data_IF_405393718672
#
_entry.id   IF_405393718672
#
_cell.length_a   1.000
_cell.length_b   1.000
_cell.length_c   1.000
_cell.angle_alpha   90.00
_cell.angle_beta   90.00
_cell.angle_gamma   90.00
#
_symmetry.space_group_name_H-M   'P 1'
#
loop_
_entity.id
_entity.type
_entity.pdbx_description
1 polymer ?
#
# COMPACT_ATOMS: atom_id res chain seq x y z
N UNK A 1 54.39 73.85 -32.16
CA UNK A 1 52.74 73.37 -31.16
C UNK A 1 52.09 72.61 -32.08
N UNK A 2 52.65 71.19 -31.19
CA UNK A 2 52.32 69.83 -32.05
C UNK A 2 51.20 69.34 -31.24
N UNK A 3 49.51 69.79 -31.47
CA UNK A 3 48.92 68.52 -30.43
C UNK A 3 48.88 67.23 -30.91
N UNK A 4 48.84 66.08 -29.93
CA UNK A 4 48.74 65.09 -30.12
C UNK A 4 47.45 64.59 -29.72
N UNK A 5 46.60 64.22 -30.82
CA UNK A 5 45.23 63.44 -29.91
C UNK A 5 45.35 61.62 -29.88
N UNK A 6 45.32 61.43 -28.37
CA UNK A 6 44.84 60.16 -28.47
C UNK A 6 43.81 59.56 -28.52
N UNK A 7 43.60 58.70 -29.51
CA UNK A 7 42.78 57.76 -29.95
C UNK A 7 42.06 57.00 -28.78
N UNK A 8 41.61 56.53 -28.36
CA UNK A 8 41.25 55.41 -27.47
C UNK A 8 40.82 54.58 -28.13
N UNK A 9 41.04 53.72 -28.29
CA UNK A 9 40.47 51.97 -29.04
C UNK A 9 39.71 51.59 -27.91
N UNK A 10 38.57 51.96 -27.65
CA UNK A 10 37.95 50.52 -26.68
C UNK A 10 37.65 49.50 -27.48
N UNK A 11 38.03 48.48 -27.42
CA UNK A 11 37.88 47.15 -27.61
C UNK A 11 36.53 46.50 -27.12
N UNK A 12 35.48 46.65 -27.47
CA UNK A 12 34.14 45.32 -27.10
C UNK A 12 34.25 43.94 -26.67
N UNK A 13 34.91 43.63 -26.06
CA UNK A 13 34.57 41.74 -25.97
C UNK A 13 33.25 41.42 -25.97
N UNK A 14 33.26 40.72 -27.05
CA UNK A 14 31.63 39.55 -26.37
C UNK A 14 31.64 39.23 -25.61
N UNK A 15 30.50 39.13 -24.44
CA UNK A 15 30.39 38.93 -23.68
C UNK A 15 30.15 37.16 -23.59
N UNK A 16 30.17 36.35 -24.07
CA UNK A 16 30.18 34.63 -23.98
C UNK A 16 29.02 34.67 -22.79
N UNK A 17 27.82 34.53 -23.07
CA UNK A 17 27.08 33.92 -22.03
C UNK A 17 26.97 32.74 -22.57
N UNK A 18 27.60 31.99 -20.72
CA UNK A 18 27.91 30.77 -20.64
C UNK A 18 26.27 30.36 -20.48
N UNK A 19 25.38 29.71 -21.30
CA UNK A 19 24.47 28.83 -21.61
C UNK A 19 24.50 27.66 -20.11
N UNK A 20 24.23 28.21 -19.04
CA UNK A 20 23.84 26.98 -18.10
C UNK A 20 23.19 26.18 -18.50
N UNK A 21 23.63 24.49 -19.05
CA UNK A 21 23.26 23.44 -19.68
C UNK A 21 22.77 22.58 -17.74
N UNK A 22 22.06 23.45 -16.74
CA UNK A 22 21.07 22.73 -16.14
C UNK A 22 20.41 21.53 -16.88
N UNK A 23 20.70 21.08 -17.12
CA UNK A 23 20.48 19.14 -17.35
C UNK A 23 19.86 18.89 -15.67
N UNK A 24 18.57 19.66 -15.51
CA UNK A 24 17.72 19.05 -14.30
C UNK A 24 17.12 17.73 -15.70
N UNK A 25 17.81 16.54 -14.87
CA UNK A 25 17.47 15.35 -14.53
C UNK A 25 16.17 15.53 -13.82
N UNK A 26 14.97 15.32 -14.39
CA UNK A 26 13.81 14.96 -13.58
C UNK A 26 13.88 13.24 -13.17
N UNK A 27 14.94 13.40 -11.99
CA UNK A 27 14.88 12.02 -11.06
C UNK A 27 13.39 11.76 -10.84
N UNK A 28 13.09 10.93 -11.37
CA UNK A 28 11.34 10.65 -11.06
C UNK A 28 11.29 10.50 -9.46
N UNK A 29 10.51 11.26 -8.99
CA UNK A 29 10.25 10.70 -6.91
C UNK A 29 9.54 9.72 -7.23
N UNK A 30 10.36 8.52 -7.10
CA UNK A 30 9.91 7.43 -6.78
C UNK A 30 9.75 7.22 -5.45
N UNK A 31 7.66 7.25 -4.69
CA UNK A 31 7.49 7.00 -3.67
C UNK A 31 8.29 5.49 -3.04
N UNK A 32 8.57 6.03 -2.12
CA UNK A 32 8.85 5.33 -1.02
C UNK A 32 8.15 4.30 -0.13
N UNK A 33 8.55 3.05 -0.43
CA UNK A 33 7.71 1.99 0.47
C UNK A 33 7.67 1.95 2.01
N UNK A 34 6.88 1.93 2.87
CA UNK A 34 7.35 1.60 3.91
C UNK A 34 8.28 0.19 4.84
N UNK A 35 9.12 -0.14 3.60
CA UNK A 35 10.48 -0.60 3.82
C UNK A 35 11.64 0.27 3.75
N UNK A 36 11.33 0.97 3.13
CA UNK A 36 12.55 1.45 3.53
C UNK A 36 12.85 2.77 4.45
N UNK A 37 11.86 2.29 5.29
CA UNK A 37 11.70 3.09 6.58
C UNK A 37 12.02 2.13 7.91
N UNK A 38 12.54 0.97 7.79
CA UNK A 38 12.70 0.09 8.37
C UNK A 38 14.26 -0.33 8.87
N UNK A 39 14.30 -0.42 9.97
CA UNK A 39 16.33 -0.54 10.11
C UNK A 39 16.29 -1.72 9.54
N UNK A 40 17.95 -1.42 9.17
CA UNK A 40 18.60 -2.48 8.32
C UNK A 40 18.36 -3.75 8.86
N UNK A 41 18.32 -4.02 10.11
CA UNK A 41 18.24 -5.56 11.02
C UNK A 41 16.30 -5.82 10.83
N UNK A 42 15.79 -5.33 10.46
CA UNK A 42 14.25 -5.23 10.01
C UNK A 42 14.20 -5.93 9.02
N UNK A 43 14.55 -4.67 7.72
CA UNK A 43 14.86 -5.27 6.25
C UNK A 43 15.22 -6.43 5.72
N UNK A 44 16.31 -6.95 6.74
CA UNK A 44 17.75 -8.25 6.39
C UNK A 44 16.71 -9.15 7.13
N UNK A 45 15.31 -9.36 8.08
CA UNK A 45 14.80 -9.74 8.32
C UNK A 45 13.81 -10.42 7.98
N UNK A 46 13.02 -9.41 7.00
CA UNK A 46 12.18 -9.35 6.28
C UNK A 46 12.54 -10.25 4.98
N UNK A 47 13.32 -9.86 4.66
CA UNK A 47 14.53 -10.74 3.07
C UNK A 47 14.61 -12.13 3.37
N UNK A 48 14.60 -12.92 4.81
CA UNK A 48 15.34 -13.90 5.19
C UNK A 48 13.85 -14.80 5.10
N UNK A 49 13.30 -15.19 4.40
CA UNK A 49 11.95 -16.06 4.06
C UNK A 49 12.30 -17.29 5.20
N UNK A 50 13.70 -17.99 5.57
CA UNK A 50 13.06 -18.65 6.65
C UNK A 50 13.25 -18.19 8.37
N UNK A 51 13.78 -17.14 8.59
CA UNK A 51 13.37 -16.07 9.40
C UNK A 51 12.30 -15.22 9.76
N UNK A 52 11.94 -14.98 8.85
CA UNK A 52 10.36 -14.09 8.32
C UNK A 52 9.42 -14.79 9.02
N UNK A 53 8.64 -14.91 10.05
CA UNK A 53 7.70 -14.86 10.65
C UNK A 53 6.31 -15.10 9.53
N UNK A 54 6.42 -14.08 9.02
CA UNK A 54 4.78 -13.65 7.97
C UNK A 54 5.05 -15.18 7.01
N UNK A 55 6.06 -15.73 6.45
CA UNK A 55 6.57 -17.37 5.35
C UNK A 55 5.44 -17.96 6.02
N UNK A 56 5.56 -18.21 7.42
CA UNK A 56 4.74 -19.37 7.78
C UNK A 56 2.89 -19.02 7.65
N UNK A 57 2.40 -17.93 7.77
CA UNK A 57 0.92 -17.21 7.10
C UNK A 57 1.33 -17.91 5.88
N UNK A 58 2.21 -17.79 5.15
CA UNK A 58 2.06 -17.91 3.42
C UNK A 58 2.23 -18.97 3.25
N UNK A 59 2.60 -20.52 3.82
CA UNK A 59 2.89 -21.85 3.57
C UNK A 59 1.49 -22.08 4.28
N UNK A 60 0.75 -21.19 5.32
CA UNK A 60 -0.24 -21.71 5.63
C UNK A 60 -1.61 -21.59 4.54
N UNK A 61 -1.28 -20.42 4.08
CA UNK A 61 -2.61 -20.18 3.26
C UNK A 61 -2.55 -21.15 1.78
N UNK A 62 -1.06 -21.02 1.45
CA UNK A 62 -0.62 -21.98 0.23
C UNK A 62 -1.74 -23.67 0.66
N UNK A 63 -1.66 -23.82 2.02
CA UNK A 63 -2.08 -25.25 2.01
C UNK A 63 -3.42 -25.17 2.41
N UNK A 64 -4.06 -24.34 2.44
CA UNK A 64 -5.72 -23.41 2.65
C UNK A 64 -6.13 -23.70 1.20
N UNK A 65 -4.88 -23.32 0.47
CA UNK A 65 -5.69 -23.06 -1.21
C UNK A 65 -6.12 -24.30 -1.93
N UNK A 66 -5.41 -25.37 -1.58
CA UNK A 66 -5.26 -26.57 -1.92
C UNK A 66 -4.41 -27.11 -2.98
N UNK A 67 -4.96 -28.20 -3.61
CA UNK A 67 -4.10 -28.78 -4.87
C UNK A 67 -5.11 -29.77 -5.79
N UNK A 68 -4.53 -30.08 -6.79
CA UNK A 68 -4.95 -30.80 -7.56
C UNK A 68 -5.72 -32.20 -7.07
N UNK A 69 -7.34 -32.49 -7.18
CA UNK A 69 -7.62 -33.87 -6.89
C UNK A 69 -8.67 -33.66 -4.96
N UNK A 70 -8.00 -32.21 -4.74
CA UNK A 70 -8.60 -31.78 -3.15
C UNK A 70 -9.64 -31.19 -3.21
N UNK A 71 -10.51 -31.94 -3.20
CA UNK A 71 -12.50 -31.34 -2.90
C UNK A 71 -12.67 -30.18 -2.58
N UNK A 72 -13.55 -29.60 -2.53
CA UNK A 72 -13.78 -28.04 -1.80
C UNK A 72 -13.27 -27.31 -1.68
N UNK A 73 -12.29 -26.98 -2.44
CA UNK A 73 -10.70 -25.87 -2.16
C UNK A 73 -10.65 -24.99 -2.73
N UNK A 74 -9.87 -23.84 -2.86
CA UNK A 74 -9.47 -22.50 -3.56
C UNK A 74 -9.34 -23.31 -5.07
N UNK A 75 -8.43 -24.02 -5.04
CA UNK A 75 -7.56 -25.28 -6.43
C UNK A 75 -9.16 -25.36 -7.43
N UNK A 76 -9.86 -26.20 -6.93
CA UNK A 76 -11.00 -26.43 -7.97
C UNK A 76 -11.63 -26.09 -8.41
N UNK A 77 -12.19 -24.72 -8.21
CA UNK A 77 -12.21 -23.24 -9.13
C UNK A 77 -11.17 -22.57 -9.76
N UNK A 78 -10.23 -22.03 -9.11
CA UNK A 78 -9.31 -21.35 -9.46
C UNK A 78 -7.86 -21.97 -10.29
N UNK A 79 -7.97 -23.34 -10.09
CA UNK A 79 -6.92 -23.58 -10.03
C UNK A 79 -5.43 -23.71 -9.54
N UNK A 80 -4.24 -23.60 -10.06
CA UNK A 80 -2.99 -23.15 -9.11
C UNK A 80 -2.63 -22.03 -8.54
N UNK A 81 -2.58 -22.00 -7.51
CA UNK A 81 -2.20 -20.58 -7.21
C UNK A 81 -1.22 -19.60 -8.00
N UNK A 82 -0.51 -19.81 -8.54
CA UNK A 82 0.23 -18.74 -9.16
C UNK A 82 -0.12 -18.50 -10.94
N UNK A 83 -1.31 -19.25 -10.76
CA UNK A 83 -2.02 -18.80 -11.96
C UNK A 83 -2.86 -17.41 -11.65
N UNK A 84 -2.71 -17.06 -10.23
CA UNK A 84 -3.76 -16.18 -9.60
C UNK A 84 -2.92 -14.84 -9.32
N UNK A 85 -1.38 -14.97 -9.66
CA UNK A 85 -0.81 -13.56 -9.86
C UNK A 85 -1.70 -12.43 -10.09
N UNK A 86 -2.10 -12.29 -10.49
CA UNK A 86 -2.74 -10.60 -10.83
C UNK A 86 -4.03 -10.51 -9.89
N UNK A 87 -4.40 -11.44 -9.31
CA UNK A 87 -5.48 -11.03 -8.37
C UNK A 87 -5.43 -9.96 -7.28
N UNK A 88 -4.45 -10.12 -6.52
CA UNK A 88 -4.34 -9.58 -5.22
C UNK A 88 -4.09 -7.95 -5.62
N UNK A 89 -3.62 -7.53 -6.77
CA UNK A 89 -3.09 -5.86 -6.90
C UNK A 89 -4.57 -5.27 -7.33
N UNK A 90 -5.93 -5.95 -7.85
CA UNK A 90 -6.89 -5.34 -8.27
C UNK A 90 -7.99 -5.27 -7.04
N UNK A 91 -7.27 -5.39 -5.87
CA UNK A 91 -8.44 -4.56 -4.48
C UNK A 91 -7.74 -3.85 -4.18
N UNK A 92 -8.96 -3.01 -3.21
CA UNK A 92 -10.37 -2.87 -3.66
C UNK A 92 -11.03 -3.03 -4.82
N UNK A 93 -11.74 -3.83 -4.98
CA UNK A 93 -12.77 -3.32 -6.36
C UNK A 93 -14.53 -3.25 -5.88
N UNK A 94 -14.75 -2.66 -7.00
CA UNK A 94 -16.06 -2.59 -7.01
C UNK A 94 -17.40 -4.08 -7.06
N UNK A 95 -17.64 -4.60 -6.00
CA UNK A 95 -18.74 -5.83 -6.15
C UNK A 95 -19.92 -5.24 -6.75
N UNK A 96 -20.14 -6.70 -7.80
CA UNK A 96 -22.03 -6.15 -8.51
C UNK A 96 -22.53 -6.78 -7.67
N UNK A 97 -21.73 -8.20 -7.05
CA UNK A 97 -23.16 -8.83 -6.31
C UNK A 97 -23.39 -7.90 -5.08
N UNK A 98 -22.79 -6.88 -4.36
CA UNK A 98 -22.54 -6.56 -2.92
C UNK A 98 -23.08 -5.43 -2.99
N UNK A 99 -22.99 -4.71 -4.18
CA UNK A 99 -23.16 -3.69 -4.86
C UNK A 99 -22.55 -2.44 -4.18
N UNK A 100 -20.94 -2.55 -3.45
CA UNK A 100 -19.94 -1.92 -2.62
C UNK A 100 -18.70 -2.16 -3.11
N UNK A 101 -17.59 -1.22 -2.31
CA UNK A 101 -16.65 -1.32 -2.89
C UNK A 101 -15.80 -2.90 -1.49
N UNK A 102 -15.81 -3.66 -2.24
CA UNK A 102 -14.15 -4.85 -1.27
C UNK A 102 -13.59 -4.80 -1.66
N UNK A 103 -12.61 -5.56 -0.16
CA UNK A 103 -11.18 -5.76 -0.44
C UNK A 103 -10.95 -7.43 -0.61
N UNK A 104 -9.53 -8.10 -0.71
CA UNK A 104 -9.75 -9.28 -1.51
C UNK A 104 -10.08 -10.14 0.23
N UNK A 105 -9.68 -9.64 1.21
CA UNK A 105 -10.47 -10.26 3.02
C UNK A 105 -12.05 -10.63 2.57
N UNK A 106 -12.65 -9.69 2.24
CA UNK A 106 -13.77 -9.78 1.83
C UNK A 106 -14.47 -11.05 0.71
N UNK A 107 -13.71 -10.65 -0.26
CA UNK A 107 -13.46 -11.58 -1.62
C UNK A 107 -13.57 -13.19 -0.84
N UNK A 108 -12.79 -13.72 0.24
CA UNK A 108 -12.21 -14.48 0.26
C UNK A 108 -13.46 -15.14 1.48
N UNK A 109 -13.47 -14.39 2.45
CA UNK A 109 -14.79 -14.50 3.04
C UNK A 109 -16.13 -14.86 2.61
N UNK A 110 -16.92 -13.79 1.55
CA UNK A 110 -17.90 -14.44 0.62
C UNK A 110 -17.23 -15.51 -0.14
N UNK A 111 -16.70 -16.16 -0.70
CA UNK A 111 -16.04 -17.50 -1.00
C UNK A 111 -15.91 -18.66 -0.17
N UNK A 112 -15.66 -18.34 0.80
CA UNK A 112 -15.68 -19.45 1.64
C UNK A 112 -17.42 -19.82 2.51
N UNK A 113 -18.36 -19.05 1.23
CA UNK A 113 -19.85 -19.21 1.99
C UNK A 113 -20.03 -20.72 1.22
N UNK A 114 -19.20 -20.84 0.28
CA UNK A 114 -19.39 -22.20 -0.93
C UNK A 114 -18.50 -23.09 -1.03
N UNK A 115 -17.82 -23.20 0.29
CA UNK A 115 -17.48 -24.58 0.84
C UNK A 115 -17.59 -25.07 2.16
N UNK A 116 -17.42 -26.00 2.55
CA UNK A 116 -17.41 -26.91 3.46
C UNK A 116 -17.05 -25.82 4.70
N UNK A 117 -16.22 -25.35 4.85
CA UNK A 117 -15.56 -24.60 5.97
C UNK A 117 -15.69 -23.20 5.63
N UNK A 118 -16.73 -22.60 5.98
CA UNK A 118 -17.13 -21.05 6.44
C UNK A 118 -16.07 -20.33 7.24
N UNK A 119 -15.60 -19.17 6.56
CA UNK A 119 -14.34 -18.90 7.37
C UNK A 119 -15.57 -17.19 8.14
N UNK A 120 -14.92 -16.82 9.01
CA UNK A 120 -15.84 -15.87 9.90
C UNK A 120 -14.49 -14.37 10.05
N UNK A 121 -15.27 -13.37 10.19
CA UNK A 121 -13.93 -12.30 10.28
C UNK A 121 -12.82 -11.80 9.39
N UNK A 122 -13.04 -10.89 9.33
CA UNK A 122 -11.58 -10.28 8.50
C UNK A 122 -10.24 -10.46 8.79
N UNK A 123 -9.97 -10.40 10.35
CA UNK A 123 -8.95 -11.05 10.88
C UNK A 123 -8.65 -12.42 11.58
N UNK A 124 -9.67 -13.34 10.71
CA UNK A 124 -9.33 -15.09 10.90
C UNK A 124 -8.08 -15.07 10.52
N UNK A 125 -7.43 -16.39 11.17
CA UNK A 125 -5.77 -16.46 10.64
C UNK A 125 -5.83 -17.11 9.08
N UNK A 126 -7.11 -18.15 8.70
CA UNK A 126 -7.08 -18.49 7.31
C UNK A 126 -7.42 -17.41 6.21
N UNK A 127 -8.58 -16.81 6.88
CA UNK A 127 -8.24 -15.48 5.63
C UNK A 127 -7.29 -14.79 5.69
N UNK A 128 -6.76 -14.21 6.49
CA UNK A 128 -5.36 -14.04 6.54
C UNK A 128 -4.23 -14.79 5.61
N UNK A 129 -4.10 -15.58 5.91
CA UNK A 129 -3.08 -16.65 5.09
C UNK A 129 -3.43 -16.86 3.88
N UNK A 130 -4.96 -16.91 3.28
CA UNK A 130 -5.09 -17.34 1.82
C UNK A 130 -4.99 -16.06 1.26
N UNK A 131 -5.20 -14.94 2.22
CA UNK A 131 -4.49 -13.41 1.38
C UNK A 131 -2.77 -13.26 1.10
N UNK A 132 -2.53 -13.37 2.43
CA UNK A 132 -0.95 -13.56 2.23
C UNK A 132 -0.12 -14.60 1.26
N UNK A 133 -0.92 -15.48 0.96
CA UNK A 133 -0.58 -16.35 0.34
C UNK A 133 -0.71 -15.39 -1.65
N UNK A 134 -2.05 -14.98 -1.51
CA UNK A 134 -2.39 -14.42 -3.03
C UNK A 134 -1.33 -13.37 -3.02
N UNK A 135 -1.25 -12.53 -1.88
CA UNK A 135 -0.49 -11.16 -2.20
C UNK A 135 0.90 -11.53 -2.61
N UNK A 136 1.53 -12.76 -2.05
CA UNK A 136 2.84 -13.23 -2.11
C UNK A 136 2.85 -13.85 -3.84
N UNK A 137 2.03 -14.63 -4.11
CA UNK A 137 2.40 -14.64 -5.66
C UNK A 137 2.20 -13.52 -7.01
N UNK A 138 1.95 -12.45 -6.46
CA UNK A 138 1.38 -11.25 -7.02
C UNK A 138 2.45 -10.30 -6.46
N UNK A 139 4.06 -10.52 -5.87
CA UNK A 139 4.88 -9.37 -4.90
C UNK A 139 5.68 -8.80 -6.39
N UNK A 140 5.92 -8.07 -6.63
CA UNK A 140 6.51 -6.95 -7.29
C UNK A 140 5.53 -6.23 -8.52
N UNK A 141 4.44 -6.95 -8.73
CA UNK A 141 3.25 -6.24 -9.41
C UNK A 141 2.81 -4.79 -8.34
N UNK A 142 2.49 -4.18 -9.31
CA UNK A 142 2.02 -2.60 -9.06
C UNK A 142 0.30 -2.80 -8.89
N UNK A 143 0.46 -2.23 -8.47
CA UNK A 143 -1.53 -2.12 -7.58
C UNK A 143 -2.25 -1.86 -9.61
N UNK A 144 -3.31 -2.42 -9.60
CA UNK A 144 -4.16 -2.34 -10.95
C UNK A 144 -5.34 -2.02 -10.54
N UNK A 145 -5.53 -0.89 -9.82
CA UNK A 145 -6.99 -0.48 -9.35
C UNK A 145 -7.96 0.24 -10.90
N UNK A 146 -8.48 -0.56 -11.22
CA UNK A 146 -9.23 -0.01 -12.76
C UNK A 146 -10.76 -0.54 -12.33
N UNK A 147 -11.46 0.67 -11.92
CA UNK A 147 -13.00 0.90 -11.69
C UNK A 147 -13.52 -0.27 -13.03
N UNK A 148 -14.75 -0.67 -12.82
CA UNK A 148 -15.44 -1.34 -14.06
C UNK A 148 -16.04 -0.04 -14.45
N UNK A 149 -16.69 -0.18 -15.77
CA UNK A 149 -17.31 1.54 -16.44
C UNK A 149 -18.37 1.36 -15.67
N UNK A 150 -19.09 0.71 -15.75
CA UNK A 150 -20.74 0.91 -15.12
C UNK A 150 -21.13 1.77 -14.18
N UNK A 151 -19.53 1.36 -13.07
CA UNK A 151 -19.29 1.85 -11.39
C UNK A 151 -18.34 3.02 -11.47
N UNK A 152 -17.85 3.41 -12.52
CA UNK A 152 -17.17 4.75 -12.24
C UNK A 152 -17.10 5.91 -11.66
N UNK A 153 -18.51 6.49 -11.52
CA UNK A 153 -18.98 7.80 -11.23
C UNK A 153 -19.05 6.87 -10.08
N UNK A 154 -19.08 5.80 -8.74
CA UNK A 154 -19.35 5.28 -7.54
C UNK A 154 -18.15 5.54 -7.16
N UNK A 155 -17.09 4.72 -7.67
CA UNK A 155 -15.76 4.70 -7.43
C UNK A 155 -15.54 5.82 -7.46
N UNK A 156 -15.62 6.83 -8.00
CA UNK A 156 -14.88 8.15 -8.22
C UNK A 156 -15.26 8.71 -6.77
N UNK A 157 -16.46 8.88 -6.14
CA UNK A 157 -17.10 9.17 -5.24
C UNK A 157 -16.38 8.47 -4.17
N UNK A 158 -16.11 6.84 -3.96
CA UNK A 158 -15.32 6.30 -3.07
C UNK A 158 -14.20 6.77 -2.82
N UNK A 159 -13.36 6.90 -3.58
CA UNK A 159 -11.66 7.44 -3.85
C UNK A 159 -12.28 8.70 -3.26
N UNK A 160 -12.56 10.08 -3.94
CA UNK A 160 -13.05 10.94 -3.28
C UNK A 160 -12.99 11.27 -1.96
N UNK A 161 -14.02 10.69 -0.92
CA UNK A 161 -14.43 9.94 0.17
C UNK A 161 -13.30 9.81 1.12
N UNK A 162 -12.56 8.61 0.55
CA UNK A 162 -10.99 8.27 1.24
C UNK A 162 -10.22 9.43 1.31
N UNK A 163 -10.08 10.24 0.43
CA UNK A 163 -9.30 11.82 0.15
C UNK A 163 -9.23 12.49 1.46
N UNK A 164 -10.95 12.99 1.19
CA UNK A 164 -11.76 13.30 2.23
C UNK A 164 -11.19 12.86 3.62
N UNK A 165 -11.47 11.66 4.11
CA UNK A 165 -11.22 11.03 5.32
C UNK A 165 -9.45 10.91 5.55
N UNK A 166 -8.69 10.87 4.65
CA UNK A 166 -7.37 10.61 4.70
C UNK A 166 -6.77 12.63 5.34
N UNK A 167 -7.38 13.40 4.81
CA UNK A 167 -7.22 15.00 5.39
C UNK A 167 -7.90 15.58 6.49
N UNK A 168 -9.15 14.77 6.61
CA UNK A 168 -9.91 15.14 7.79
C UNK A 168 -9.42 14.90 9.53
N UNK A 169 -9.55 16.10 10.19
CA UNK A 169 -8.90 15.81 11.78
C UNK A 169 -10.07 15.06 12.61
N UNK A 170 -9.37 14.45 13.52
CA UNK A 170 -10.46 13.07 14.16
C UNK A 170 -9.48 13.49 15.45
N UNK A 171 -10.62 12.60 16.03
CA UNK A 171 -10.60 12.26 17.64
C UNK A 171 -10.05 13.49 18.41
N UNK A 172 -9.52 12.80 19.96
CA UNK A 172 -9.11 14.59 20.96
C UNK A 172 -7.85 14.89 20.82
N UNK A 173 -7.20 14.08 19.85
CA UNK A 173 -5.67 14.95 19.47
C UNK A 173 -5.87 15.63 18.28
N UNK A 174 -7.31 15.83 17.74
CA UNK A 174 -7.51 16.77 16.35
C UNK A 174 -6.38 16.53 15.31
N UNK A 175 -6.05 15.29 15.19
CA UNK A 175 -4.66 15.03 14.10
C UNK A 175 -5.78 13.84 12.67
N UNK A 176 -5.10 14.66 11.68
CA UNK A 176 -5.48 13.66 10.90
C UNK A 176 -4.45 13.05 9.88
N UNK A 177 -4.74 11.76 8.88
CA UNK A 177 -3.19 10.81 8.50
C UNK A 177 -2.14 11.71 7.54
N UNK A 178 -2.63 12.88 7.57
CA UNK A 178 -1.45 13.88 6.58
C UNK A 178 -0.54 14.33 7.39
N UNK A 179 -0.86 14.51 8.89
CA UNK A 179 0.22 15.42 9.44
C UNK A 179 1.30 14.33 9.75
N UNK A 180 0.48 12.97 10.24
CA UNK A 180 1.84 12.14 10.12
C UNK A 180 2.55 11.75 8.76
N UNK A 181 1.67 10.90 7.36
CA UNK A 181 1.82 10.27 6.82
C UNK A 181 1.92 11.40 5.97
N UNK A 182 2.08 12.65 5.40
CA UNK A 182 2.42 13.46 4.79
C UNK A 182 3.73 14.50 4.99
N UNK A 183 3.27 15.16 6.33
CA UNK A 183 4.27 16.08 7.36
C UNK A 183 5.59 15.85 8.04
N UNK A 184 5.06 14.53 8.58
CA UNK A 184 6.33 13.80 9.45
C UNK A 184 6.86 12.42 8.98
N UNK A 185 6.59 12.64 7.69
CA UNK A 185 7.50 11.23 7.01
C UNK A 185 9.00 11.46 7.55
N UNK A 186 9.52 10.48 7.78
CA UNK A 186 10.97 10.34 8.16
C UNK A 186 11.13 10.62 9.51
N UNK A 187 10.22 11.25 10.00
CA UNK A 187 10.36 11.83 11.95
C UNK A 187 10.24 10.15 12.89
N UNK A 188 10.74 10.65 13.76
CA UNK A 188 10.68 9.16 15.18
C UNK A 188 9.17 8.92 15.67
N UNK A 189 8.50 8.46 15.58
CA UNK A 189 7.26 8.14 16.82
C UNK A 189 7.86 7.03 17.58
N UNK A 190 7.68 7.36 18.99
CA UNK A 190 8.40 5.98 19.92
C UNK A 190 9.76 5.43 18.97
N UNK A 191 9.29 4.26 18.62
CA UNK A 191 10.30 3.31 17.90
C UNK A 191 10.49 2.90 16.45
N UNK A 192 9.53 3.59 16.16
CA UNK A 192 9.30 3.29 14.60
C UNK A 192 9.89 5.26 14.22
N UNK A 193 9.62 4.81 12.59
CA UNK A 193 9.82 5.56 11.61
C UNK A 193 8.50 6.08 10.84
N UNK A 194 8.13 7.48 10.74
CA UNK A 194 6.82 7.46 10.23
C UNK A 194 7.28 7.37 8.81
N UNK A 195 6.32 6.52 8.14
CA UNK A 195 6.29 6.45 6.38
C UNK A 195 5.05 7.25 5.98
N UNK A 196 5.35 6.95 4.40
CA UNK A 196 4.46 7.80 3.83
C UNK A 196 3.17 7.18 3.55
N UNK A 197 2.60 5.88 4.53
CA UNK A 197 1.22 5.09 4.56
C UNK A 197 0.86 4.56 3.30
N UNK A 198 2.20 4.19 2.55
CA UNK A 198 1.54 3.41 1.36
C UNK A 198 1.66 1.94 1.48
N UNK A 199 0.78 1.02 1.11
CA UNK A 199 0.35 -0.48 1.90
C UNK A 199 0.71 -1.33 1.07
N UNK A 200 1.69 -1.15 0.52
CA UNK A 200 2.87 -2.24 -0.80
C UNK A 200 2.58 -3.53 -0.18
N UNK A 201 3.03 -3.75 1.36
CA UNK A 201 3.31 -5.02 1.96
C UNK A 201 2.03 -5.49 2.64
N UNK A 202 0.78 -5.21 2.77
CA UNK A 202 -0.41 -5.75 3.06
C UNK A 202 -0.77 -7.53 2.48
N UNK A 203 -1.65 -8.49 3.65
CA UNK A 203 -1.04 -8.14 4.97
C UNK A 203 -0.31 -7.69 5.54
N UNK A 204 0.19 -7.97 6.58
CA UNK A 204 1.72 -7.58 7.32
C UNK A 204 1.79 -8.41 8.45
N UNK A 205 3.33 -9.13 8.99
CA UNK A 205 3.37 -9.89 10.20
C UNK A 205 3.88 -8.12 10.97
N UNK A 206 3.31 -8.25 12.10
CA UNK A 206 3.79 -7.31 13.11
C UNK A 206 4.15 -7.53 14.09
N UNK A 207 5.06 -7.74 14.98
CA UNK A 207 5.81 -7.98 15.89
C UNK A 207 5.33 -7.91 17.08
N UNK A 208 4.83 -6.69 17.20
CA UNK A 208 4.10 -6.31 18.70
C UNK A 208 2.56 -6.80 18.44
N UNK A 209 2.14 -7.15 17.54
CA UNK A 209 0.77 -8.24 17.37
C UNK A 209 0.98 -9.62 17.41
N UNK A 210 2.78 -10.54 17.24
CA UNK A 210 2.74 -11.25 16.86
C UNK A 210 2.06 -12.17 16.46
N UNK A 211 1.61 -11.99 15.51
CA UNK A 211 0.22 -11.97 13.95
C UNK A 211 0.17 -11.58 12.98
N UNK A 212 0.04 -11.55 11.64
CA UNK A 212 -0.58 -11.26 10.59
C UNK A 212 -1.74 -10.41 11.01
N UNK A 213 -1.89 -9.13 9.78
CA UNK A 213 -2.69 -8.46 10.08
C UNK A 213 -3.33 -7.82 9.18
N UNK A 214 -4.58 -7.48 8.66
CA UNK A 214 -5.14 -6.66 7.40
C UNK A 214 -5.02 -5.28 7.68
N UNK A 215 -4.68 -4.56 6.69
CA UNK A 215 -5.06 -3.20 6.30
C UNK A 215 -5.77 -2.16 7.01
N UNK A 216 -7.47 -3.31 7.41
CA UNK A 216 -8.57 -2.68 9.33
C UNK A 216 -7.42 -2.31 9.82
N UNK A 217 -7.05 -3.43 10.21
CA UNK A 217 -6.29 -3.62 11.88
C UNK A 217 -5.52 -2.71 11.87
N UNK A 218 -4.88 -2.31 10.74
CA UNK A 218 -3.56 -1.25 11.04
C UNK A 218 -4.81 0.06 11.08
N UNK A 219 -5.55 0.41 9.94
CA UNK A 219 -6.21 1.70 10.53
C UNK A 219 -6.85 1.80 11.63
N UNK A 220 -7.67 0.90 11.87
CA UNK A 220 -7.97 0.85 13.19
C UNK A 220 -7.13 1.21 14.41
N UNK A 221 -6.17 0.49 14.28
CA UNK A 221 -4.72 0.89 14.71
C UNK A 221 -4.86 2.65 14.93
N UNK A 222 -5.17 2.96 13.99
CA UNK A 222 -4.68 4.70 14.17
C UNK A 222 -5.31 5.59 14.79
N UNK A 223 -6.67 4.85 14.54
CA UNK A 223 -8.28 5.50 14.95
C UNK A 223 -8.02 5.84 16.42
N UNK A 224 -7.83 4.21 16.78
CA UNK A 224 -7.23 4.35 18.27
C UNK A 224 -6.19 5.38 18.94
N UNK A 225 -5.08 5.96 18.11
CA UNK A 225 -4.07 6.19 18.58
C UNK A 225 -4.32 7.65 18.52
N UNK A 226 -5.03 8.06 17.77
CA UNK A 226 -5.74 9.57 17.82
C UNK A 226 -6.69 9.35 18.85
N UNK A 227 -7.31 8.98 19.38
CA UNK A 227 -8.63 8.97 20.43
C UNK A 227 -9.74 9.04 19.68
N UNK A 228 -9.70 8.18 18.37
CA UNK A 228 -11.03 8.64 17.55
C UNK A 228 -12.18 7.90 17.92
N UNK A 229 -13.34 7.46 17.46
CA UNK A 229 -14.12 6.77 17.46
C UNK A 229 -13.58 5.75 16.66
N UNK A 230 -13.68 4.74 16.68
CA UNK A 230 -12.87 3.08 15.75
C UNK A 230 -13.62 2.23 14.58
N UNK A 231 -13.65 3.23 13.60
CA UNK A 231 -14.97 2.53 12.40
C UNK A 231 -14.91 0.76 13.17
N UNK A 232 -16.00 -0.01 12.43
CA UNK A 232 -15.98 -1.32 12.53
C UNK A 232 -15.47 -2.45 11.58
N UNK A 233 -14.64 -3.37 11.64
CA UNK A 233 -13.82 -3.87 11.10
C UNK A 233 -14.81 -4.01 9.29
N UNK A 234 -14.01 -3.72 8.43
CA UNK A 234 -15.16 -4.11 7.03
C UNK A 234 -16.04 -2.83 6.33
N UNK A 235 -15.80 -1.94 7.09
CA UNK A 235 -16.94 -0.76 7.20
C UNK A 235 -16.27 0.11 6.01
N UNK A 236 -17.57 0.74 5.20
CA UNK A 236 -17.34 1.62 3.86
C UNK A 236 -16.11 2.56 4.18
N UNK A 237 -16.57 2.94 5.53
CA UNK A 237 -15.26 4.26 6.21
C UNK A 237 -13.64 3.66 5.46
N UNK A 238 -13.31 2.88 6.00
CA UNK A 238 -12.56 1.24 6.14
C UNK A 238 -11.93 1.54 4.63
N UNK A 239 -12.76 0.95 3.77
CA UNK A 239 -12.75 0.39 2.36
C UNK A 239 -12.55 1.51 1.56
N UNK A 240 -12.83 2.50 1.72
CA UNK A 240 -12.62 3.95 1.23
C UNK A 240 -11.25 5.04 1.71
N UNK A 241 -10.90 4.75 2.91
CA UNK A 241 -9.37 4.71 2.71
C UNK A 241 -8.53 3.62 2.45
N UNK A 242 -9.00 2.34 2.14
CA UNK A 242 -7.75 1.60 1.80
C UNK A 242 -8.07 2.05 0.21
N UNK A 243 -8.67 2.25 -0.73
CA UNK A 243 -9.25 2.51 -2.61
C UNK A 243 -8.08 3.68 -2.42
N UNK A 244 -8.43 4.67 -1.61
CA UNK A 244 -7.05 5.89 -1.39
C UNK A 244 -5.85 6.03 -1.14
N UNK A 245 -5.53 4.98 -0.29
CA UNK A 245 -3.98 4.67 -0.10
C UNK A 245 -3.41 4.18 -0.94
N UNK A 246 -3.97 3.17 -1.61
CA UNK A 246 -3.66 1.91 -2.50
C UNK A 246 -3.39 2.46 -4.28
N UNK A 247 -4.04 3.76 -4.16
CA UNK A 247 -4.21 4.70 -5.27
C UNK A 247 -3.05 5.65 -5.18
N UNK A 248 -2.83 6.25 -3.94
CA UNK A 248 -1.72 6.85 -3.95
C UNK A 248 -0.65 5.97 -3.95
N UNK A 249 -0.34 4.61 -3.85
CA UNK A 249 0.66 3.83 -4.57
C UNK A 249 0.72 2.87 -5.58
N UNK A 250 -0.07 3.41 -6.48
CA UNK A 250 -0.30 2.44 -7.86
C UNK A 250 0.47 2.06 -8.67
N UNK A 251 1.63 2.50 -8.62
CA UNK A 251 2.50 2.54 -9.48
C UNK A 251 3.84 1.39 -8.25
N UNK A 252 3.59 1.10 -7.50
CA UNK A 252 4.63 0.81 -6.50
C UNK A 252 4.23 -0.54 -6.28
N UNK A 253 5.61 -1.63 -6.11
CA UNK A 253 5.50 -2.74 -6.40
C UNK A 253 4.81 -3.14 -5.00
N UNK A 254 3.96 -4.59 -4.72
CA UNK A 254 3.51 -5.27 -4.05
C UNK A 254 4.68 -5.77 -2.80
N UNK A 255 4.78 -5.95 -2.09
CA UNK A 255 6.18 -6.67 -0.88
C UNK A 255 5.90 -7.30 0.21
N UNK A 256 5.40 -8.25 -0.22
CA UNK A 256 4.92 -9.60 0.75
C UNK A 256 5.69 -10.72 0.29
N UNK A 257 6.35 -11.44 1.41
CA UNK A 257 6.02 -10.93 2.74
C UNK A 257 6.79 -9.89 3.77
N UNK A 258 5.60 -8.81 4.07
CA UNK A 258 6.37 -7.76 4.91
C UNK A 258 5.76 -7.95 6.79
N UNK A 259 6.97 -7.28 6.96
CA UNK A 259 7.09 -7.62 8.30
C UNK A 259 7.48 -5.81 9.22
N UNK A 260 6.50 -5.84 10.29
CA UNK A 260 6.88 -4.57 11.12
C UNK A 260 7.16 -4.85 12.41
N UNK A 261 7.42 -4.02 13.14
CA UNK A 261 7.89 -3.96 14.67
C UNK A 261 6.57 -3.88 15.11
#
# INVERSE_FOLDING_TARGET
MALIVWIALLILMPVQALADNSHSTSQGFHPLSGNAFLSLSMQALQKDANANPASLWIEQGRALWGSDGQQSSCFQCHGALEKNKHVAQQFPKWSDRLQKLINLEDQILACSQRTPKTLQGLENADVLSLSAALHQVSTGLPFQLIPPEKYKSQWQSELNEGARLFTTRMGRMNLACTHCHDQLVGKRMRADVISPGHPTGFPIFKMSWQAMGSIDRRLRACYSGVQADIPAPGSPELRRLELFLKMRSQEMPLEVPSLRR
#
